data_IF_195871181863
#
_entry.id   IF_195871181863
#
_cell.length_a   1.000
_cell.length_b   1.000
_cell.length_c   1.000
_cell.angle_alpha   90.00
_cell.angle_beta   90.00
_cell.angle_gamma   90.00
#
_symmetry.space_group_name_H-M   'P 1'
#
loop_
_entity.id
_entity.type
_entity.pdbx_description
1 polymer ?
#
# COMPACT_ATOMS: atom_id res chain seq x y z
N UNK A 1 4.53 43.19 74.10
CA UNK A 1 4.51 42.33 72.53
C UNK A 1 3.35 41.91 72.22
N UNK A 2 2.68 42.82 71.97
CA UNK A 2 2.77 42.54 70.04
C UNK A 2 2.02 41.58 69.44
N UNK A 3 1.29 41.78 68.25
CA UNK A 3 0.58 42.47 67.51
C UNK A 3 -0.96 42.61 67.46
N UNK A 4 -1.52 43.65 66.90
CA UNK A 4 -3.09 43.65 66.59
C UNK A 4 -3.50 43.31 64.65
N UNK A 5 -4.54 43.57 64.62
CA UNK A 5 -5.79 42.87 64.47
C UNK A 5 -5.95 42.60 62.62
N UNK A 6 -6.94 42.10 62.57
CA UNK A 6 -7.47 41.84 61.46
C UNK A 6 -8.50 42.73 60.14
N UNK A 7 -7.89 42.65 59.42
CA UNK A 7 -7.98 44.07 58.43
C UNK A 7 -9.26 43.67 57.63
N UNK A 8 -10.63 44.46 57.40
CA UNK A 8 -11.49 44.02 57.09
C UNK A 8 -11.19 44.30 55.53
N UNK A 9 -12.06 44.32 54.15
CA UNK A 9 -12.14 44.51 53.58
C UNK A 9 -12.36 45.73 52.83
N UNK A 10 -11.76 46.15 52.08
CA UNK A 10 -12.27 47.73 50.83
C UNK A 10 -12.01 46.89 49.49
N UNK A 11 -13.57 47.20 48.89
CA UNK A 11 -13.50 46.65 47.15
C UNK A 11 -12.91 47.98 46.01
N UNK A 12 -11.35 47.63 45.56
CA UNK A 12 -11.21 48.03 44.57
C UNK A 12 -11.39 47.97 43.54
N UNK A 13 -12.44 48.23 42.40
CA UNK A 13 -12.66 47.82 41.64
C UNK A 13 -11.96 48.63 40.44
N UNK A 14 -10.63 47.59 39.72
CA UNK A 14 -9.99 48.07 38.83
C UNK A 14 -10.80 47.62 37.63
N UNK A 15 -11.10 49.52 37.15
CA UNK A 15 -11.42 49.31 36.16
C UNK A 15 -10.52 49.20 34.76
N UNK A 16 -10.54 47.68 34.32
CA UNK A 16 -9.98 47.11 33.72
C UNK A 16 -9.79 48.05 32.00
N UNK A 17 -8.90 48.60 32.05
CA UNK A 17 -8.80 49.66 30.61
C UNK A 17 -8.99 48.78 29.29
N UNK A 18 -10.15 48.85 28.78
CA UNK A 18 -10.61 48.18 27.22
C UNK A 18 -9.70 48.64 26.52
N UNK A 19 -8.25 48.52 26.90
CA UNK A 19 -7.41 48.85 25.43
C UNK A 19 -7.91 48.40 23.80
N UNK A 20 -7.96 49.71 23.14
CA UNK A 20 -8.24 49.36 22.48
C UNK A 20 -7.78 48.30 21.59
N UNK A 21 -8.34 47.62 20.90
CA UNK A 21 -7.21 46.07 19.89
C UNK A 21 -7.56 46.46 18.64
N UNK A 22 -6.51 47.41 18.27
CA UNK A 22 -5.48 47.76 17.17
C UNK A 22 -4.77 46.86 16.63
N UNK A 23 -5.04 45.36 16.33
CA UNK A 23 -4.75 44.45 15.52
C UNK A 23 -3.57 45.68 14.79
N UNK A 24 -2.09 45.57 14.53
CA UNK A 24 -1.90 46.64 13.50
C UNK A 24 -1.95 46.10 12.17
N UNK A 25 -2.13 47.63 11.31
CA UNK A 25 -2.60 47.28 10.02
C UNK A 25 -1.06 46.84 9.64
N UNK A 26 -1.26 45.97 8.62
CA UNK A 26 -0.34 45.28 7.41
C UNK A 26 -0.40 46.74 6.39
N UNK A 27 0.97 47.26 6.62
CA UNK A 27 1.24 48.08 5.04
C UNK A 27 1.04 47.02 3.88
N UNK A 28 0.60 47.56 2.78
CA UNK A 28 0.47 46.89 1.34
C UNK A 28 1.68 46.20 0.96
N UNK A 29 2.74 46.96 1.19
CA UNK A 29 4.40 46.79 1.12
C UNK A 29 4.90 45.54 1.61
N UNK A 30 4.35 45.15 3.25
CA UNK A 30 4.79 43.95 4.35
C UNK A 30 3.71 43.14 3.86
N UNK A 31 2.24 43.21 3.62
CA UNK A 31 1.04 42.31 3.19
C UNK A 31 1.83 41.48 2.14
N UNK A 32 2.32 42.09 0.87
CA UNK A 32 2.97 41.12 -0.03
C UNK A 32 4.29 40.62 0.32
N UNK A 33 5.25 41.54 0.69
CA UNK A 33 6.22 40.38 0.76
C UNK A 33 6.10 39.39 2.32
N UNK A 34 4.96 39.47 3.24
CA UNK A 34 4.64 38.55 3.77
C UNK A 34 4.14 37.08 3.11
N UNK A 35 3.02 37.71 1.74
CA UNK A 35 2.82 36.37 0.96
C UNK A 35 3.82 35.83 0.65
N UNK A 36 4.69 36.50 -0.19
CA UNK A 36 5.65 36.06 -1.23
C UNK A 36 6.71 35.37 -0.34
N UNK A 37 7.02 35.40 0.73
CA UNK A 37 7.92 34.58 1.60
C UNK A 37 7.36 33.81 2.49
N UNK A 38 5.98 33.64 1.93
CA UNK A 38 5.26 32.14 2.70
C UNK A 38 5.68 31.01 2.67
N UNK A 39 5.83 29.98 3.24
CA UNK A 39 6.28 28.42 2.84
C UNK A 39 5.49 27.35 2.09
N UNK A 40 4.00 28.13 2.30
CA UNK A 40 2.71 27.56 1.32
C UNK A 40 2.40 28.14 0.33
N UNK A 41 2.06 27.60 -0.65
CA UNK A 41 1.68 27.90 -1.95
C UNK A 41 0.06 28.46 -1.57
N UNK A 42 0.36 29.76 -1.61
CA UNK A 42 -1.10 31.12 -1.63
C UNK A 42 -1.71 31.19 -3.04
N UNK A 43 -3.02 31.29 -3.32
CA UNK A 43 -3.77 31.87 -4.35
C UNK A 43 -4.94 32.49 -3.90
N UNK A 44 -5.38 33.52 -4.25
CA UNK A 44 -6.50 34.01 -4.63
C UNK A 44 -7.59 34.72 -5.22
N UNK A 45 -8.55 33.77 -4.77
CA UNK A 45 -9.34 33.69 -5.81
C UNK A 45 -10.87 34.36 -5.96
N UNK A 46 -11.10 35.41 -6.91
CA UNK A 46 -12.55 36.25 -7.02
C UNK A 46 -13.69 35.56 -7.11
N UNK A 47 -14.80 36.43 -6.84
CA UNK A 47 -16.54 36.01 -6.85
C UNK A 47 -16.41 35.31 -8.12
N UNK A 48 -15.59 35.92 -8.74
CA UNK A 48 -15.82 35.06 -10.74
C UNK A 48 -15.12 33.99 -10.66
N UNK A 49 -14.46 33.14 -9.93
CA UNK A 49 -13.44 31.83 -10.08
C UNK A 49 -12.45 32.00 -10.64
N UNK A 50 -12.15 33.26 -10.87
CA UNK A 50 -10.43 33.84 -11.63
C UNK A 50 -9.78 34.11 -10.42
N UNK A 51 -8.28 33.23 -10.42
CA UNK A 51 -7.30 33.57 -10.29
C UNK A 51 -6.54 35.00 -9.28
N UNK A 52 -6.69 35.75 -9.01
CA UNK A 52 -6.24 36.84 -9.41
C UNK A 52 -5.01 37.12 -8.97
N UNK A 53 -4.56 36.61 -7.80
CA UNK A 53 -2.78 36.22 -7.19
C UNK A 53 -2.77 34.90 -6.65
N UNK A 54 -1.25 35.16 -6.89
CA UNK A 54 -0.60 33.29 -6.69
C UNK A 54 0.66 33.94 -6.26
N UNK A 55 1.39 33.41 -5.26
CA UNK A 55 2.83 33.69 -4.92
C UNK A 55 4.13 32.91 -5.37
N UNK A 56 5.23 33.21 -5.06
CA UNK A 56 6.31 32.43 -6.35
C UNK A 56 6.32 30.97 -5.33
N UNK A 57 5.88 30.48 -4.07
CA UNK A 57 6.02 28.92 -3.20
C UNK A 57 4.30 28.54 -4.12
N UNK A 58 3.33 29.19 -4.65
CA UNK A 58 2.34 28.08 -5.47
C UNK A 58 3.05 27.60 -7.22
N UNK A 59 3.94 28.47 -7.71
CA UNK A 59 4.03 28.77 -8.84
C UNK A 59 5.12 27.59 -8.71
N UNK A 60 6.30 27.65 -8.24
CA UNK A 60 7.27 26.59 -7.77
C UNK A 60 6.38 25.15 -7.36
N UNK A 61 5.79 24.93 -6.96
CA UNK A 61 4.72 23.79 -6.14
C UNK A 61 3.84 23.01 -7.25
N UNK A 62 3.30 24.31 -8.04
CA UNK A 62 2.47 23.88 -9.59
C UNK A 62 3.02 23.73 -10.53
N UNK A 63 4.55 23.72 -10.64
CA UNK A 63 5.18 23.94 -11.63
C UNK A 63 5.25 25.04 -12.92
N UNK A 64 4.64 25.77 -12.79
CA UNK A 64 3.69 26.99 -13.39
C UNK A 64 4.46 28.20 -13.31
N UNK A 65 4.05 29.60 -13.95
CA UNK A 65 4.19 30.26 -13.47
C UNK A 65 2.90 31.28 -13.22
N UNK A 66 3.26 32.66 -12.36
CA UNK A 66 2.65 33.12 -11.81
C UNK A 66 1.74 33.32 -12.29
N UNK A 67 1.75 34.28 -13.59
CA UNK A 67 0.99 34.25 -14.68
C UNK A 67 -0.09 33.23 -15.66
N UNK A 68 0.43 32.22 -15.88
CA UNK A 68 -0.11 30.83 -16.14
C UNK A 68 -1.44 30.25 -14.95
N UNK A 69 -1.04 30.87 -13.64
CA UNK A 69 -1.71 30.10 -12.80
C UNK A 69 -3.14 31.27 -12.89
N UNK A 70 -2.84 33.06 -12.72
CA UNK A 70 -3.44 33.93 -12.60
C UNK A 70 -3.99 33.75 -13.95
N UNK A 71 -3.81 33.40 -15.01
CA UNK A 71 -4.80 33.31 -16.29
C UNK A 71 -5.98 32.28 -16.47
N UNK A 72 -5.66 31.53 -15.06
CA UNK A 72 -6.76 30.48 -15.36
C UNK A 72 -8.04 31.04 -14.19
N UNK A 73 -8.81 30.00 -14.29
CA UNK A 73 -9.98 29.44 -13.21
C UNK A 73 -9.81 28.39 -12.42
N UNK A 74 -10.44 28.70 -10.66
CA UNK A 74 -9.85 28.02 -9.68
C UNK A 74 -10.51 26.38 -10.53
N UNK A 75 -11.33 26.19 -11.56
CA UNK A 75 -11.55 25.08 -11.80
C UNK A 75 -11.34 24.48 -13.47
N UNK A 76 -10.41 25.33 -13.74
CA UNK A 76 -9.73 24.97 -15.22
C UNK A 76 -9.20 23.27 -15.41
N UNK A 77 -9.90 22.48 -16.45
CA UNK A 77 -9.41 21.09 -16.52
C UNK A 77 -8.05 21.09 -16.55
N UNK A 78 -7.07 21.94 -16.91
CA UNK A 78 -5.86 21.83 -16.86
C UNK A 78 -5.35 21.51 -15.36
N UNK A 79 -6.01 21.87 -14.43
CA UNK A 79 -5.50 21.60 -12.93
C UNK A 79 -5.44 19.79 -12.52
N UNK A 80 -6.20 19.19 -13.65
CA UNK A 80 -5.83 17.72 -13.51
C UNK A 80 -6.24 16.91 -12.23
N UNK A 81 -7.00 17.58 -10.83
CA UNK A 81 -6.60 17.17 -9.70
C UNK A 81 -7.84 15.52 -9.65
N UNK A 82 -6.89 15.12 -8.70
CA UNK A 82 -7.63 13.54 -8.20
C UNK A 82 -8.06 13.81 -7.02
N UNK A 83 -8.85 12.63 -6.31
CA UNK A 83 -8.77 12.50 -5.12
C UNK A 83 -7.49 11.04 -4.66
N UNK A 84 -7.90 10.44 -3.57
CA UNK A 84 -6.95 9.37 -3.53
C UNK A 84 -7.22 8.27 -4.39
N UNK A 85 -8.04 7.60 -4.72
CA UNK A 85 -8.30 6.82 -5.25
C UNK A 85 -7.71 6.84 -6.81
N UNK A 86 -7.37 8.08 -7.29
CA UNK A 86 -7.04 8.50 -8.66
C UNK A 86 -8.23 8.89 -9.40
N UNK A 87 -9.21 9.05 -8.78
CA UNK A 87 -10.82 9.58 -9.23
C UNK A 87 -10.42 11.07 -9.79
N UNK A 88 -11.19 11.41 -11.17
CA UNK A 88 -10.35 12.77 -11.32
C UNK A 88 -11.77 13.82 -10.13
N UNK A 89 -11.33 14.89 -9.38
CA UNK A 89 -12.26 15.51 -8.42
C UNK A 89 -13.28 16.78 -9.34
N UNK A 90 -14.81 16.42 -9.23
CA UNK A 90 -15.58 17.46 -10.02
C UNK A 90 -15.28 18.44 -9.24
N UNK A 91 -16.03 19.77 -9.99
CA UNK A 91 -16.15 20.84 -9.70
C UNK A 91 -16.86 21.18 -8.11
N UNK A 92 -17.81 20.55 -8.03
CA UNK A 92 -18.87 20.64 -6.97
C UNK A 92 -18.23 19.88 -5.68
N UNK A 93 -17.27 19.20 -6.09
CA UNK A 93 -16.11 18.50 -4.54
C UNK A 93 -14.85 19.38 -4.51
N UNK A 94 -14.95 20.12 -5.48
CA UNK A 94 -13.60 21.32 -5.33
C UNK A 94 -13.95 22.68 -4.16
N UNK A 95 -12.70 22.62 -3.50
CA UNK A 95 -12.90 23.30 -1.87
C UNK A 95 -13.24 24.38 -1.98
N UNK A 96 -12.87 25.28 -3.37
CA UNK A 96 -13.04 26.46 -3.63
C UNK A 96 -14.85 26.98 -3.73
N UNK A 97 -15.21 25.93 -4.74
CA UNK A 97 -16.95 25.72 -4.91
C UNK A 97 -17.35 25.92 -3.53
N UNK A 98 -17.25 24.60 -2.71
CA UNK A 98 -17.57 24.60 -0.75
C UNK A 98 -17.66 25.44 -0.15
N UNK A 99 -16.53 26.43 -0.23
CA UNK A 99 -16.36 28.00 0.43
C UNK A 99 -17.33 28.63 0.14
N UNK A 100 -17.42 29.17 -1.60
CA UNK A 100 -18.31 30.07 -2.12
C UNK A 100 -20.11 29.39 -1.69
N UNK A 101 -20.01 28.45 -2.18
CA UNK A 101 -21.49 27.97 -1.34
C UNK A 101 -21.94 27.92 -0.11
N UNK A 102 -20.92 27.67 0.89
CA UNK A 102 -21.13 28.02 2.39
C UNK A 102 -21.34 28.61 3.22
N UNK A 103 -19.87 29.52 2.31
CA UNK A 103 -19.41 30.70 3.51
C UNK A 103 -18.17 30.05 4.79
N UNK A 104 -18.17 28.70 4.52
CA UNK A 104 -17.45 28.52 5.66
C UNK A 104 -15.82 27.47 5.03
N UNK A 105 -15.08 28.02 5.91
CA UNK A 105 -13.98 27.71 5.57
C UNK A 105 -13.45 25.90 5.38
N UNK A 106 -12.77 25.63 4.90
CA UNK A 106 -12.21 23.98 4.59
C UNK A 106 -10.98 23.61 4.77
N UNK A 107 -10.32 23.00 5.47
CA UNK A 107 -9.39 22.71 6.05
C UNK A 107 -8.76 21.25 5.65
N UNK A 108 -7.16 20.67 5.48
CA UNK A 108 -7.44 19.76 5.55
C UNK A 108 -7.75 19.05 4.31
N UNK A 109 -7.94 19.54 3.02
CA UNK A 109 -8.56 18.56 2.09
C UNK A 109 -7.08 17.86 0.99
N UNK A 110 -6.57 17.02 1.16
CA UNK A 110 -6.00 16.51 0.48
C UNK A 110 -6.41 15.56 -0.71
N UNK A 111 -5.30 15.93 -1.90
CA UNK A 111 -5.53 15.91 -3.30
C UNK A 111 -4.68 15.55 -4.44
N UNK A 112 -4.24 14.56 -5.01
CA UNK A 112 -3.26 15.04 -5.93
C UNK A 112 -3.35 15.87 -7.45
N UNK A 113 -2.74 16.64 -7.56
CA UNK A 113 -1.98 17.40 -8.77
C UNK A 113 -1.31 16.61 -9.95
N UNK A 114 -1.05 16.67 -11.10
CA UNK A 114 -0.07 16.54 -12.11
C UNK A 114 -0.25 17.79 -12.84
N UNK A 115 0.91 17.57 -12.74
CA UNK A 115 1.95 19.16 -13.34
C UNK A 115 1.91 19.01 -14.70
N UNK A 116 2.72 19.92 -15.66
CA UNK A 116 2.70 19.65 -17.23
C UNK A 116 3.58 19.08 -17.55
N UNK A 117 4.95 18.97 -16.27
CA UNK A 117 6.21 17.88 -17.03
C UNK A 117 5.73 16.33 -16.82
N UNK A 118 4.37 16.40 -16.25
CA UNK A 118 3.61 14.82 -15.97
C UNK A 118 4.11 14.38 -14.70
N UNK A 119 4.76 15.18 -13.99
CA UNK A 119 5.14 14.82 -12.19
C UNK A 119 3.64 15.16 -11.70
N UNK A 120 3.52 13.95 -10.84
CA UNK A 120 2.69 13.96 -9.63
C UNK A 120 2.94 14.85 -8.68
N UNK A 121 2.03 15.61 -7.84
CA UNK A 121 2.49 16.32 -6.66
C UNK A 121 0.88 15.54 -5.57
N UNK A 122 1.08 15.39 -4.49
CA UNK A 122 0.33 15.39 -2.89
C UNK A 122 -0.03 16.95 -2.51
N UNK A 123 -0.48 17.58 -2.39
CA UNK A 123 -1.02 18.41 -1.85
C UNK A 123 -1.94 18.53 -0.63
N UNK A 124 -2.08 19.28 0.64
CA UNK A 124 -2.86 19.32 1.96
C UNK A 124 -3.26 20.76 1.36
N UNK A 125 -4.39 21.12 0.75
CA UNK A 125 -5.02 22.09 0.69
C UNK A 125 -6.19 23.20 1.69
N UNK A 126 -6.28 24.26 1.86
CA UNK A 126 -7.16 24.49 3.00
C UNK A 126 -7.67 25.94 2.31
N UNK A 127 -9.10 26.27 2.56
CA UNK A 127 -9.69 27.51 1.87
C UNK A 127 -10.25 28.11 2.85
N UNK A 128 -10.61 29.61 2.95
CA UNK A 128 -11.23 30.29 3.48
C UNK A 128 -11.88 31.51 2.83
N UNK A 129 -12.74 32.15 3.24
CA UNK A 129 -13.56 32.81 2.43
C UNK A 129 -13.24 34.47 3.18
N UNK A 130 -13.15 35.53 2.18
CA UNK A 130 -12.96 36.84 2.84
C UNK A 130 -14.32 37.44 2.77
N UNK A 131 -14.54 37.86 3.56
CA UNK A 131 -16.25 38.61 3.07
C UNK A 131 -16.13 40.16 2.82
N UNK A 132 -16.82 40.57 2.17
CA UNK A 132 -17.08 41.85 2.06
C UNK A 132 -17.84 42.94 3.37
N UNK A 133 -18.16 43.79 3.36
CA UNK A 133 -18.83 45.02 4.19
C UNK A 133 -20.34 44.27 3.89
N UNK A 134 -20.93 43.54 3.39
CA UNK A 134 -22.55 42.57 3.40
C UNK A 134 -22.34 41.38 4.41
N UNK A 135 -20.88 40.83 4.26
CA UNK A 135 -20.92 39.33 4.50
C UNK A 135 -21.03 38.12 3.80
N UNK A 136 -21.14 38.97 2.17
CA UNK A 136 -20.93 37.95 1.52
C UNK A 136 -19.23 37.44 1.62
N UNK A 137 -18.97 36.34 0.76
CA UNK A 137 -18.06 36.04 0.00
C UNK A 137 -17.66 36.76 -1.35
N UNK A 138 -16.32 37.54 -0.85
CA UNK A 138 -15.84 38.38 -1.90
C UNK A 138 -14.79 37.65 -2.83
N UNK A 139 -13.95 36.94 -2.20
CA UNK A 139 -12.51 36.26 -2.26
C UNK A 139 -12.75 35.07 -1.48
N UNK A 140 -11.92 33.99 -2.65
CA UNK A 140 -11.69 33.15 -1.37
C UNK A 140 -9.98 32.49 -1.71
N UNK A 141 -9.40 32.41 -0.40
CA UNK A 141 -7.63 32.49 0.31
C UNK A 141 -7.82 30.84 -0.61
N UNK A 142 -6.99 30.28 -1.10
CA UNK A 142 -6.52 28.81 -1.10
C UNK A 142 -5.24 28.75 -0.73
N UNK A 143 -4.59 28.14 0.06
CA UNK A 143 -3.20 27.82 0.51
C UNK A 143 -2.99 26.58 0.70
N UNK A 144 -1.89 25.75 0.20
CA UNK A 144 -2.09 24.26 -0.04
C UNK A 144 -0.66 24.18 0.08
N UNK A 145 0.21 23.62 1.06
CA UNK A 145 2.02 22.74 1.03
C UNK A 145 1.61 20.96 0.08
N UNK A 146 2.83 21.15 -0.20
CA UNK A 146 3.15 19.84 -0.63
C UNK A 146 3.33 18.71 0.54
N UNK A 147 3.15 17.97 0.59
CA UNK A 147 3.18 17.36 1.21
C UNK A 147 3.15 15.56 0.46
N UNK A 148 4.27 15.29 -0.78
CA UNK A 148 4.63 14.60 -1.47
C UNK A 148 5.76 13.86 -1.00
N UNK A 149 6.76 13.85 -0.58
CA UNK A 149 7.86 13.83 0.14
C UNK A 149 7.04 13.06 1.63
N UNK A 150 6.56 13.43 2.19
CA UNK A 150 5.84 12.79 3.44
C UNK A 150 4.88 11.81 3.19
N UNK A 151 4.26 12.07 2.32
CA UNK A 151 3.13 10.71 1.81
C UNK A 151 4.05 9.63 1.44
N UNK A 152 5.20 9.77 0.78
CA UNK A 152 5.93 8.72 -0.13
C UNK A 152 6.61 8.02 1.18
N UNK A 153 6.97 9.00 1.99
CA UNK A 153 7.70 7.91 3.10
C UNK A 153 6.63 7.21 3.95
N UNK A 154 5.60 7.55 4.25
CA UNK A 154 4.51 6.89 4.63
C UNK A 154 4.35 5.77 3.99
N UNK A 155 3.95 5.99 2.65
CA UNK A 155 3.95 4.38 2.08
C UNK A 155 4.58 4.11 1.58
N UNK A 156 6.26 4.00 1.71
CA UNK A 156 7.12 3.43 1.73
C UNK A 156 7.10 3.29 2.60
N UNK A 157 7.34 3.20 3.96
CA UNK A 157 7.49 2.72 5.48
C UNK A 157 6.12 1.48 5.51
N UNK A 158 4.99 1.71 4.95
CA UNK A 158 3.76 0.74 4.74
C UNK A 158 4.03 -0.08 4.08
N UNK A 159 4.55 -0.09 3.00
CA UNK A 159 5.08 -0.89 1.86
C UNK A 159 5.84 -1.91 2.27
N UNK A 160 7.35 -1.18 3.38
CA UNK A 160 8.88 -2.07 3.80
C UNK A 160 8.08 -2.73 4.50
N UNK A 161 6.89 -2.56 5.62
CA UNK A 161 7.12 -3.64 6.78
C UNK A 161 5.88 -4.46 6.49
N UNK A 162 6.42 -5.79 6.35
CA UNK A 162 4.76 -7.41 6.03
C UNK A 162 4.57 -7.04 7.85
N UNK A 163 3.60 -7.58 8.17
CA UNK A 163 2.82 -8.08 9.44
C UNK A 163 2.85 -9.74 9.72
N UNK A 164 3.79 -10.14 10.32
CA UNK A 164 4.14 -11.40 9.69
C UNK A 164 3.22 -12.32 11.24
N UNK A 165 2.22 -13.24 10.53
CA UNK A 165 1.11 -13.93 11.14
C UNK A 165 1.45 -14.97 11.50
N UNK A 166 1.34 -15.43 12.76
CA UNK A 166 1.08 -17.34 13.06
C UNK A 166 -0.32 -17.23 13.99
N UNK A 167 -0.57 -18.44 12.90
CA UNK A 167 -2.70 -19.03 13.25
C UNK A 167 -2.23 -20.14 13.42
N UNK A 168 -2.74 -20.75 14.37
CA UNK A 168 -3.01 -22.26 15.21
C UNK A 168 -4.52 -22.65 15.57
N UNK A 169 -4.58 -24.01 14.56
CA UNK A 169 -5.81 -24.80 14.72
C UNK A 169 -5.38 -26.03 15.20
N UNK A 170 -6.70 -26.79 16.23
CA UNK A 170 -6.42 -28.04 16.61
C UNK A 170 -5.48 -29.29 15.66
N UNK A 171 -5.79 -30.54 16.04
CA UNK A 171 -5.45 -31.69 15.30
C UNK A 171 -6.33 -32.28 14.52
N UNK A 172 -7.43 -31.45 14.10
CA UNK A 172 -8.54 -31.90 12.75
C UNK A 172 -7.47 -31.31 11.56
N UNK A 173 -6.59 -30.60 11.57
CA UNK A 173 -6.00 -29.86 10.12
C UNK A 173 -4.55 -31.09 10.46
N UNK A 174 -4.40 -31.83 10.87
CA UNK A 174 -3.50 -33.03 11.01
C UNK A 174 -3.16 -33.61 10.46
N UNK A 175 -2.11 -33.93 9.05
CA UNK A 175 -2.28 -35.16 8.34
C UNK A 175 -2.21 -36.28 9.24
N UNK A 176 -3.46 -37.28 9.03
CA UNK A 176 -2.90 -38.49 9.55
C UNK A 176 -1.98 -39.38 9.25
N UNK A 177 -1.11 -39.41 8.23
CA UNK A 177 0.56 -40.07 8.88
C UNK A 177 1.09 -39.46 9.37
N UNK A 178 0.56 -38.20 10.17
CA UNK A 178 1.91 -37.06 10.84
C UNK A 178 1.29 -37.11 12.49
N UNK A 179 0.80 -38.06 12.84
CA UNK A 179 -0.78 -38.13 14.16
C UNK A 179 0.29 -38.99 14.97
N UNK A 180 0.82 -39.96 14.59
CA UNK A 180 1.67 -40.34 15.71
C UNK A 180 3.03 -40.38 15.33
N UNK A 181 4.29 -40.19 16.55
CA UNK A 181 5.38 -40.72 16.72
C UNK A 181 5.85 -39.48 15.33
N UNK A 182 5.88 -38.08 15.21
CA UNK A 182 6.02 -37.00 14.43
C UNK A 182 7.11 -36.14 15.29
N UNK A 183 7.85 -36.02 15.29
CA UNK A 183 8.61 -34.70 15.53
C UNK A 183 8.17 -33.61 14.87
N UNK A 184 8.20 -31.97 15.13
CA UNK A 184 7.85 -31.00 14.79
C UNK A 184 8.23 -31.08 13.20
N UNK A 185 7.39 -30.90 12.62
CA UNK A 185 7.46 -30.70 10.78
C UNK A 185 7.05 -29.63 10.50
N UNK A 186 8.54 -28.87 9.80
CA UNK A 186 8.01 -27.39 9.39
C UNK A 186 8.13 -27.96 7.61
N UNK A 187 6.94 -27.50 7.36
CA UNK A 187 6.82 -27.49 5.62
C UNK A 187 6.78 -25.75 4.93
N UNK A 188 8.03 -25.61 4.29
CA UNK A 188 7.67 -24.35 3.89
C UNK A 188 7.16 -24.14 2.41
N UNK A 189 6.71 -23.32 2.38
CA UNK A 189 5.51 -22.85 1.27
C UNK A 189 6.34 -22.00 0.60
N UNK A 190 6.77 -22.73 -1.06
CA UNK A 190 7.86 -21.79 -1.95
C UNK A 190 6.89 -20.89 -2.33
N UNK A 191 6.26 -21.32 -3.29
CA UNK A 191 4.90 -20.33 -3.84
C UNK A 191 3.67 -21.51 -4.23
N UNK A 192 2.37 -20.23 -4.33
CA UNK A 192 1.32 -20.35 -4.80
C UNK A 192 1.17 -19.59 -6.20
N UNK A 193 0.59 -20.62 -7.67
CA UNK A 193 0.50 -20.10 -8.18
C UNK A 193 -0.72 -20.56 -9.02
N UNK A 194 -1.76 -19.20 -9.30
CA UNK A 194 -3.31 -19.30 -9.64
C UNK A 194 -3.06 -19.38 -11.26
N UNK A 195 -3.78 -20.30 -11.86
CA UNK A 195 -3.52 -20.83 -12.89
C UNK A 195 -4.89 -20.45 -14.05
N UNK A 196 -5.17 -20.42 -15.50
CA UNK A 196 -6.08 -19.75 -16.19
C UNK A 196 -7.94 -20.46 -15.68
N UNK A 197 -7.90 -21.72 -15.25
CA UNK A 197 -8.92 -22.28 -14.98
C UNK A 197 -9.56 -22.10 -13.73
N UNK A 198 -8.84 -21.06 -13.01
CA UNK A 198 -9.23 -21.10 -11.43
C UNK A 198 -8.64 -22.05 -10.15
N UNK A 199 -7.53 -23.03 -10.94
CA UNK A 199 -7.15 -23.56 -10.07
C UNK A 199 -5.77 -23.62 -9.54
N UNK A 200 -4.80 -23.94 -8.45
CA UNK A 200 -3.83 -23.76 -8.14
C UNK A 200 -2.66 -24.85 -8.15
N UNK A 201 -1.21 -23.87 -8.17
CA UNK A 201 -0.33 -24.74 -8.01
C UNK A 201 0.69 -24.83 -7.02
N UNK A 202 0.97 -25.63 -6.47
CA UNK A 202 1.48 -25.05 -4.89
C UNK A 202 2.96 -25.59 -4.93
N UNK A 203 4.08 -24.80 -4.72
CA UNK A 203 5.12 -25.69 -4.17
C UNK A 203 5.74 -25.17 -3.23
N UNK A 204 6.26 -26.92 -2.33
CA UNK A 204 6.33 -27.23 -1.02
C UNK A 204 7.57 -27.84 -0.76
N UNK A 205 7.87 -27.63 0.30
CA UNK A 205 9.52 -28.29 0.76
C UNK A 205 9.74 -28.58 2.32
N UNK A 206 10.28 -29.23 2.49
CA UNK A 206 10.68 -29.11 3.56
C UNK A 206 12.00 -30.27 3.70
N UNK A 207 12.94 -29.94 5.26
CA UNK A 207 14.11 -30.95 5.56
C UNK A 207 13.38 -32.08 6.60
N UNK A 208 12.07 -32.01 6.97
CA UNK A 208 11.77 -32.48 8.36
C UNK A 208 11.41 -34.37 7.93
N UNK A 209 11.02 -34.26 6.73
CA UNK A 209 10.23 -35.68 6.40
C UNK A 209 11.32 -35.70 5.53
N UNK A 210 10.79 -37.52 5.08
CA UNK A 210 11.48 -38.18 3.93
C UNK A 210 10.79 -38.39 2.88
N UNK A 211 11.14 -37.66 1.74
CA UNK A 211 9.90 -37.78 0.17
C UNK A 211 8.93 -38.64 0.39
N UNK A 212 8.66 -39.57 0.36
CA UNK A 212 7.67 -40.09 0.56
C UNK A 212 6.65 -39.91 1.54
N UNK A 213 7.38 -39.64 2.52
CA UNK A 213 6.13 -39.13 3.62
C UNK A 213 5.97 -38.11 3.78
N UNK A 214 6.51 -37.25 3.15
CA UNK A 214 6.15 -35.75 2.47
C UNK A 214 5.32 -35.48 1.59
N UNK A 215 5.10 -36.55 0.34
CA UNK A 215 4.44 -36.72 -0.40
C UNK A 215 2.60 -36.99 0.22
N UNK A 216 2.90 -38.11 0.82
CA UNK A 216 1.64 -39.05 1.66
C UNK A 216 1.08 -37.64 2.52
N UNK A 217 2.05 -36.98 3.31
CA UNK A 217 1.42 -36.14 3.95
C UNK A 217 0.32 -35.01 3.53
N UNK A 218 1.19 -34.99 1.86
CA UNK A 218 0.34 -33.61 1.49
C UNK A 218 -0.59 -34.31 0.41
N UNK A 219 -0.88 -35.40 0.14
CA UNK A 219 -2.11 -36.12 -0.63
C UNK A 219 -2.89 -36.60 0.66
N UNK A 220 -2.89 -36.73 1.65
CA UNK A 220 -3.96 -36.78 2.60
C UNK A 220 -4.90 -35.10 3.08
N UNK A 221 -4.36 -33.92 2.11
CA UNK A 221 -5.32 -32.93 2.22
C UNK A 221 -5.81 -32.62 1.64
N UNK A 222 -7.71 -33.08 1.95
CA UNK A 222 -8.42 -32.63 1.29
C UNK A 222 -8.55 -32.03 -0.12
N UNK A 223 -7.89 -31.44 -0.29
CA UNK A 223 -8.00 -30.03 -1.51
C UNK A 223 -6.74 -30.13 -2.65
N UNK A 224 -5.94 -31.22 -2.31
CA UNK A 224 -5.42 -31.47 -3.54
C UNK A 224 -5.90 -32.71 -4.20
N UNK A 225 -5.44 -32.70 -5.30
CA UNK A 225 -5.56 -33.69 -6.81
C UNK A 225 -4.91 -34.56 -7.05
N UNK A 226 -4.02 -33.94 -7.10
CA UNK A 226 -1.93 -34.12 -7.71
C UNK A 226 -1.00 -33.77 -6.74
N UNK A 227 -0.29 -34.77 -6.41
CA UNK A 227 1.11 -34.33 -6.11
C UNK A 227 2.49 -34.72 -6.46
N UNK A 228 3.77 -34.33 -6.89
CA UNK A 228 4.32 -34.63 -7.76
C UNK A 228 5.60 -34.65 -6.99
N UNK A 229 6.41 -35.22 -6.75
CA UNK A 229 7.58 -35.43 -5.96
C UNK A 229 8.71 -34.50 -7.11
N UNK A 230 9.31 -33.23 -6.89
CA UNK A 230 10.04 -32.50 -7.74
C UNK A 230 11.43 -33.08 -7.56
N UNK A 231 12.24 -32.92 -6.56
CA UNK A 231 13.46 -32.75 -5.98
C UNK A 231 14.02 -33.17 -4.60
N UNK A 232 15.01 -33.86 -4.26
CA UNK A 232 15.44 -34.17 -3.18
C UNK A 232 16.83 -33.32 -3.30
N UNK A 233 17.85 -32.24 -2.50
CA UNK A 233 18.78 -32.10 -2.34
C UNK A 233 19.08 -31.35 -1.10
N UNK A 234 20.52 -32.18 -0.28
CA UNK A 234 20.44 -31.94 0.73
C UNK A 234 19.37 -32.62 1.48
N UNK A 235 18.96 -33.44 1.80
CA UNK A 235 17.60 -33.58 2.48
C UNK A 235 16.75 -32.78 2.43
N UNK A 236 16.46 -31.75 1.79
CA UNK A 236 15.57 -31.02 1.19
C UNK A 236 14.79 -31.47 0.10
N UNK A 237 13.20 -31.78 0.36
CA UNK A 237 12.22 -32.62 -0.31
C UNK A 237 11.65 -31.91 -1.07
N UNK A 238 11.14 -31.32 -2.33
CA UNK A 238 10.23 -30.11 -2.71
C UNK A 238 9.37 -31.38 -3.59
N UNK A 239 8.21 -30.42 -3.59
CA UNK A 239 6.86 -31.01 -3.91
C UNK A 239 6.30 -30.30 -5.16
N UNK A 240 5.37 -30.43 -5.98
CA UNK A 240 4.28 -29.83 -6.35
C UNK A 240 2.93 -29.98 -6.17
N UNK A 241 2.35 -29.69 -5.61
CA UNK A 241 0.79 -29.86 -5.37
C UNK A 241 0.05 -29.36 -6.42
N UNK A 242 -1.16 -29.95 -6.75
CA UNK A 242 -2.70 -29.34 -7.83
C UNK A 242 -3.59 -29.23 -6.72
N UNK A 243 -4.13 -28.04 -6.78
CA UNK A 243 -5.23 -27.63 -5.60
C UNK A 243 -6.40 -27.18 -6.73
N UNK A 244 -7.70 -28.05 -6.93
CA UNK A 244 -8.81 -27.33 -7.66
C UNK A 244 -9.64 -26.45 -6.59
N UNK A 245 -9.55 -26.38 -5.70
CA UNK A 245 -10.04 -25.63 -5.00
C UNK A 245 -9.45 -24.56 -3.96
N UNK A 246 -9.31 -23.45 -3.21
CA UNK A 246 -8.77 -22.35 -2.53
C UNK A 246 -8.21 -23.34 -1.17
N UNK A 247 -7.19 -22.71 -1.04
CA UNK A 247 -6.69 -23.58 0.40
C UNK A 247 -6.42 -22.85 1.72
N UNK A 248 -6.40 -22.79 3.14
CA UNK A 248 -5.51 -22.39 3.61
C UNK A 248 -4.56 -21.08 3.43
N UNK A 249 -3.13 -22.10 2.75
CA UNK A 249 -2.47 -21.16 2.05
C UNK A 249 -3.01 -20.14 1.05
N UNK A 250 -3.92 -20.21 0.12
CA UNK A 250 -4.17 -19.79 -0.52
C UNK A 250 -4.82 -18.33 0.07
N UNK A 251 -5.03 -17.97 1.24
CA UNK A 251 -5.66 -16.99 1.94
C UNK A 251 -4.60 -15.62 2.08
N UNK A 252 -3.34 -16.05 2.38
CA UNK A 252 -2.05 -14.81 2.37
C UNK A 252 -1.98 -14.11 1.17
N UNK A 253 -1.48 -14.84 -0.24
CA UNK A 253 -1.68 -14.13 -1.77
C UNK A 253 -3.31 -13.34 -2.23
N UNK A 254 -4.01 -13.89 -1.33
CA UNK A 254 -5.63 -12.91 -1.71
C UNK A 254 -5.62 -11.78 -1.51
N UNK A 255 -4.88 -11.48 -0.60
CA UNK A 255 -4.46 -10.51 0.56
C UNK A 255 -3.41 -9.53 0.01
N UNK A 256 -3.26 -9.75 -0.63
CA UNK A 256 -1.57 -9.26 -0.97
C UNK A 256 -0.65 -9.49 -0.64
N UNK A 257 -0.67 -11.00 0.62
CA UNK A 257 0.47 -11.39 1.14
C UNK A 257 1.24 -12.42 1.15
N UNK A 258 1.91 -13.28 1.21
CA UNK A 258 2.12 -14.41 1.28
C UNK A 258 2.39 -16.19 2.45
N UNK A 259 2.23 -16.87 2.16
CA UNK A 259 2.18 -18.09 2.77
C UNK A 259 3.58 -18.46 2.98
N UNK A 260 4.02 -18.62 4.06
CA UNK A 260 5.52 -19.19 4.52
C UNK A 260 5.43 -20.17 4.88
N UNK A 261 5.09 -20.79 6.18
CA UNK A 261 5.28 -21.82 5.92
C UNK A 261 3.89 -22.73 6.74
N UNK A 262 3.69 -24.08 6.71
CA UNK A 262 2.92 -24.55 7.75
C UNK A 262 3.97 -25.47 8.93
N UNK A 263 3.55 -25.30 10.19
CA UNK A 263 4.05 -26.10 11.22
C UNK A 263 3.26 -27.34 11.85
N UNK A 264 3.70 -28.19 12.06
CA UNK A 264 2.81 -29.42 11.83
C UNK A 264 3.55 -29.96 13.33
N UNK A 265 2.63 -30.29 14.25
CA UNK A 265 2.95 -30.85 15.57
C UNK A 265 1.68 -32.28 15.68
N UNK A 266 2.25 -33.13 16.72
CA UNK A 266 0.94 -34.01 16.87
C UNK A 266 -0.58 -33.69 17.37
N UNK A 267 -0.56 -32.54 18.07
CA UNK A 267 -1.44 -32.07 18.56
C UNK A 267 -2.10 -30.84 18.20
N UNK A 268 -1.41 -30.02 17.02
CA UNK A 268 -1.89 -28.62 16.31
C UNK A 268 -1.34 -28.74 15.25
N UNK A 269 -1.89 -27.54 14.17
CA UNK A 269 -1.02 -26.74 12.96
C UNK A 269 -1.17 -25.45 13.12
N UNK A 270 -0.11 -24.78 12.98
CA UNK A 270 0.49 -23.53 12.87
C UNK A 270 0.68 -23.20 11.07
N UNK A 271 -0.28 -22.04 11.07
CA UNK A 271 0.05 -21.68 9.72
C UNK A 271 0.96 -20.12 9.25
N UNK A 272 1.63 -19.84 8.52
CA UNK A 272 2.74 -18.86 8.96
C UNK A 272 2.50 -18.15 8.01
N UNK A 273 2.19 -16.72 7.76
CA UNK A 273 2.50 -16.11 6.83
C UNK A 273 2.82 -14.59 6.85
N UNK A 274 2.83 -13.80 5.87
CA UNK A 274 2.93 -12.59 5.80
C UNK A 274 2.08 -11.65 5.10
N UNK A 275 1.31 -10.54 5.67
CA UNK A 275 0.48 -9.16 5.35
C UNK A 275 1.35 -8.47 4.74
N UNK A 276 0.75 -7.64 3.61
CA UNK A 276 0.94 -5.92 3.88
C UNK A 276 0.56 -4.98 4.99
N UNK A 277 1.31 -4.40 5.69
CA UNK A 277 1.31 -3.57 6.60
C UNK A 277 0.38 -2.85 6.88
N UNK A 278 -0.78 -2.57 6.02
CA UNK A 278 -1.39 -1.79 5.76
C UNK A 278 -3.17 -2.93 5.98
N UNK A 279 -2.73 -4.11 5.75
CA UNK A 279 -4.07 -5.19 5.79
C UNK A 279 -4.38 -5.30 7.12
N UNK A 280 -5.42 -5.40 7.59
CA UNK A 280 -6.12 -6.46 8.65
C UNK A 280 -6.03 -7.44 8.93
N UNK A 281 -4.85 -7.79 9.99
CA UNK A 281 -4.98 -10.02 10.22
C UNK A 281 -6.36 -10.53 10.19
N UNK A 282 -7.53 -9.35 10.70
CA UNK A 282 -8.54 -10.57 10.55
C UNK A 282 -9.24 -11.29 9.64
N UNK A 283 -8.73 -10.07 8.21
CA UNK A 283 -9.34 -10.95 7.07
C UNK A 283 -8.66 -11.87 6.94
N UNK A 284 -7.12 -12.75 7.29
CA UNK A 284 -6.78 -13.54 6.93
C UNK A 284 -7.36 -14.73 7.80
N UNK A 285 -7.54 -14.29 9.31
CA UNK A 285 -8.25 -15.29 10.27
C UNK A 285 -9.72 -15.54 9.75
N UNK A 286 -10.14 -15.25 9.01
CA UNK A 286 -11.65 -14.76 8.39
C UNK A 286 -11.30 -15.96 7.69
N UNK A 287 -10.83 -15.65 6.54
CA UNK A 287 -10.36 -17.08 5.55
C UNK A 287 -10.13 -18.16 6.21
N UNK A 288 -9.46 -18.39 7.17
CA UNK A 288 -8.63 -19.36 7.47
C UNK A 288 -9.67 -19.95 8.21
N UNK A 289 -11.07 -19.25 8.88
CA UNK A 289 -11.99 -20.01 9.57
C UNK A 289 -12.92 -20.34 8.68
N UNK A 290 -13.10 -20.38 7.48
CA UNK A 290 -14.01 -20.66 6.41
C UNK A 290 -13.33 -22.90 6.22
N UNK A 291 -11.63 -22.86 6.88
CA UNK A 291 -11.42 -23.97 6.78
C UNK A 291 -11.13 -24.55 7.95
N UNK A 292 -10.73 -23.86 9.09
CA UNK A 292 -10.60 -24.07 10.08
C UNK A 292 -11.28 -23.48 11.51
N UNK A 293 -12.77 -23.85 11.60
CA UNK A 293 -13.57 -22.72 12.74
C UNK A 293 -12.84 -22.30 13.79
N UNK A 294 -12.22 -22.85 14.28
CA UNK A 294 -10.90 -23.14 15.50
C UNK A 294 -9.89 -22.69 15.36
N UNK A 295 -9.42 -21.58 14.21
CA UNK A 295 -8.65 -21.38 14.18
C UNK A 295 -8.30 -20.10 15.05
N UNK A 296 -6.86 -19.88 15.84
CA UNK A 296 -6.69 -18.70 16.59
C UNK A 296 -5.82 -18.02 16.18
N UNK A 297 -5.15 -16.71 16.27
CA UNK A 297 -4.09 -16.19 15.76
C UNK A 297 -3.21 -15.90 16.86
N UNK A 298 -2.16 -16.81 16.94
CA UNK A 298 -1.36 -16.81 17.94
C UNK A 298 -0.12 -15.34 18.32
N UNK A 299 0.62 -15.26 17.43
CA UNK A 299 1.15 -13.88 17.15
C UNK A 299 1.16 -13.22 15.76
N UNK A 300 1.03 -11.83 16.29
CA UNK A 300 1.48 -10.97 14.64
C UNK A 300 2.55 -10.01 15.43
N UNK A 301 3.27 -9.83 14.42
CA UNK A 301 4.88 -9.41 14.71
C UNK A 301 4.60 -7.93 13.30
N UNK A 302 5.28 -6.82 13.26
CA UNK A 302 5.58 -5.69 12.33
C UNK A 302 7.24 -5.71 12.47
N UNK A 303 6.88 -6.07 10.79
CA UNK A 303 8.74 -6.79 10.48
C UNK A 303 8.93 -6.19 9.23
N UNK A 304 10.03 -5.27 9.68
CA UNK A 304 10.67 -4.55 8.16
C UNK A 304 11.02 -5.71 7.28
N UNK A 305 10.40 -5.47 6.14
CA UNK A 305 10.82 -6.71 5.13
C UNK A 305 11.14 -5.21 3.79
N UNK A 306 11.86 -5.01 3.30
CA UNK A 306 12.14 -3.77 2.74
C UNK A 306 11.98 -4.86 0.87
N UNK A 307 11.48 -3.71 0.49
CA UNK A 307 10.92 -4.01 -1.08
C UNK A 307 11.91 -4.90 -1.92
N UNK A 308 12.00 -6.00 -1.70
CA UNK A 308 13.27 -6.47 -2.99
C UNK A 308 12.99 -6.32 -4.62
N UNK A 309 14.07 -6.64 -5.04
CA UNK A 309 14.01 -6.60 -6.85
C UNK A 309 12.90 -7.27 -7.05
N UNK A 310 12.45 -8.56 -6.36
CA UNK A 310 11.22 -8.72 -6.53
C UNK A 310 10.13 -8.20 -6.98
N UNK A 311 9.49 -7.48 -5.91
CA UNK A 311 8.25 -6.30 -6.19
C UNK A 311 8.51 -5.52 -7.26
N UNK A 312 9.09 -4.89 -7.40
CA UNK A 312 9.50 -3.70 -8.59
C UNK A 312 9.23 -4.90 -9.53
N UNK A 313 9.97 -6.19 -9.75
CA UNK A 313 9.68 -7.02 -11.16
C UNK A 313 8.22 -7.60 -11.30
N UNK A 314 7.63 -8.07 -9.76
CA UNK A 314 6.46 -8.05 -10.13
C UNK A 314 5.59 -7.12 -10.46
N UNK A 315 5.50 -6.05 -10.49
CA UNK A 315 4.57 -4.96 -11.25
C UNK A 315 4.82 -4.48 -12.69
N UNK A 316 6.23 -5.07 -12.80
CA UNK A 316 6.46 -4.76 -14.14
C UNK A 316 5.89 -5.94 -15.12
N UNK A 317 5.16 -7.14 -14.74
CA UNK A 317 4.48 -8.21 -15.33
C UNK A 317 3.54 -8.36 -15.39
N UNK A 318 2.52 -8.67 -16.50
CA UNK A 318 1.55 -8.92 -16.11
C UNK A 318 1.18 -10.85 -14.91
N UNK A 319 0.43 -10.61 -14.78
CA UNK A 319 -0.37 -11.99 -13.51
C UNK A 319 0.24 -13.78 -14.52
N UNK A 320 -0.30 -13.35 -15.80
CA UNK A 320 0.65 -14.61 -16.52
C UNK A 320 1.72 -14.61 -17.31
N UNK A 321 2.36 -13.57 -17.21
CA UNK A 321 3.58 -14.07 -17.24
C UNK A 321 4.44 -14.23 -15.83
N UNK A 322 3.80 -13.42 -14.94
CA UNK A 322 4.69 -13.79 -12.96
C UNK A 322 4.51 -15.16 -13.15
N UNK A 323 3.25 -15.36 -12.97
CA UNK A 323 3.32 -17.05 -12.76
C UNK A 323 3.58 -18.17 -13.75
N UNK A 324 3.53 -18.00 -14.92
CA UNK A 324 4.51 -18.69 -15.84
C UNK A 324 6.28 -18.61 -15.39
N UNK A 325 6.63 -17.57 -15.34
CA UNK A 325 8.08 -17.52 -14.69
C UNK A 325 8.46 -18.27 -13.33
N UNK A 326 7.08 -17.97 -12.26
CA UNK A 326 7.45 -18.73 -11.03
C UNK A 326 7.48 -20.08 -10.98
N UNK A 327 6.03 -20.79 -12.04
CA UNK A 327 6.35 -21.87 -11.93
C UNK A 327 7.19 -22.40 -12.84
N UNK A 328 7.61 -21.82 -13.90
CA UNK A 328 9.03 -22.48 -14.56
C UNK A 328 10.38 -22.67 -13.33
N UNK A 329 10.39 -21.70 -12.56
CA UNK A 329 11.56 -21.33 -11.49
C UNK A 329 11.23 -22.79 -10.54
N UNK A 330 10.22 -22.69 -9.65
CA UNK A 330 9.70 -23.84 -8.29
C UNK A 330 9.48 -25.10 -9.33
N UNK A 331 8.84 -25.49 -10.48
CA UNK A 331 8.94 -25.93 -11.27
C UNK A 331 10.17 -27.06 -11.55
N UNK A 332 11.58 -26.81 -11.53
CA UNK A 332 12.74 -26.83 -11.98
C UNK A 332 12.97 -26.96 -13.45
N UNK A 333 12.59 -25.82 -14.41
CA UNK A 333 12.94 -26.28 -15.55
C UNK A 333 14.30 -25.47 -16.06
N UNK A 334 14.23 -24.69 -15.20
CA UNK A 334 15.99 -23.87 -14.90
C UNK A 334 17.02 -24.76 -14.38
N UNK A 335 17.03 -25.72 -13.96
CA UNK A 335 17.62 -26.45 -12.83
C UNK A 335 18.60 -27.02 -14.28
N UNK A 336 19.31 -28.13 -13.81
CA UNK A 336 20.43 -28.87 -14.37
C UNK A 336 20.71 -30.28 -13.86
N UNK A 337 19.99 -31.66 -13.86
CA UNK A 337 19.10 -31.78 -15.02
C UNK A 337 17.73 -30.86 -14.93
N UNK A 338 17.20 -30.97 -15.60
CA UNK A 338 15.31 -30.39 -15.29
C UNK A 338 14.41 -31.30 -15.10
N UNK A 339 14.12 -30.91 -14.37
CA UNK A 339 12.45 -31.77 -13.37
C UNK A 339 11.66 -31.40 -14.38
N UNK A 340 10.89 -30.36 -14.95
CA UNK A 340 10.11 -29.78 -15.35
C UNK A 340 10.37 -29.47 -17.23
N UNK A 341 9.77 -30.07 -17.35
CA UNK A 341 9.85 -29.08 -19.09
C UNK A 341 8.69 -28.77 -19.94
N UNK A 342 8.92 -27.54 -20.99
CA UNK A 342 8.46 -26.49 -21.67
C UNK A 342 6.79 -27.04 -21.98
N UNK A 343 6.85 -28.15 -22.46
CA UNK A 343 5.60 -28.85 -22.68
C UNK A 343 4.29 -28.91 -21.12
N UNK A 344 5.17 -29.48 -20.59
CA UNK A 344 4.85 -30.11 -18.80
C UNK A 344 4.12 -28.52 -18.84
N UNK A 345 5.17 -27.61 -18.37
CA UNK A 345 4.28 -25.92 -18.30
C UNK A 345 3.08 -25.70 -19.16
N UNK A 346 3.09 -26.00 -20.67
CA UNK A 346 2.19 -25.42 -21.23
C UNK A 346 1.13 -26.30 -21.22
N UNK A 347 0.91 -27.21 -20.69
CA UNK A 347 -0.12 -28.31 -20.72
C UNK A 347 -0.91 -27.72 -19.37
N UNK A 348 -0.31 -27.49 -18.16
CA UNK A 348 -0.42 -27.07 -17.08
C UNK A 348 -1.07 -25.52 -17.06
N UNK A 349 -0.94 -24.79 -18.31
CA UNK A 349 -1.37 -23.48 -18.35
C UNK A 349 -2.41 -23.53 -19.11
N UNK A 350 -2.62 -24.60 -20.09
CA UNK A 350 -3.67 -24.76 -20.80
C UNK A 350 -3.44 -24.17 -22.39
N UNK A 351 -2.45 -23.63 -22.72
CA UNK A 351 -1.43 -22.99 -23.91
C UNK A 351 -0.44 -23.81 -24.22
N UNK A 352 -0.31 -23.31 -25.57
CA UNK A 352 0.51 -23.79 -26.71
C UNK A 352 2.43 -24.05 -25.93
N UNK A 353 3.16 -24.80 -26.47
CA UNK A 353 4.44 -24.98 -26.28
C UNK A 353 4.93 -23.18 -26.32
N UNK A 354 4.83 -22.90 -27.51
CA UNK A 354 5.11 -21.84 -27.82
C UNK A 354 4.33 -20.86 -27.52
N UNK A 355 3.49 -20.53 -27.00
CA UNK A 355 3.26 -19.27 -26.02
C UNK A 355 3.55 -19.56 -25.16
N UNK A 356 3.96 -20.44 -24.00
CA UNK A 356 4.40 -20.46 -22.61
C UNK A 356 6.02 -19.57 -22.74
N UNK A 357 6.78 -20.39 -24.14
CA UNK A 357 7.81 -19.45 -24.02
C UNK A 357 7.83 -18.38 -24.28
N UNK A 358 6.75 -17.93 -24.97
CA UNK A 358 6.81 -16.53 -25.77
C UNK A 358 6.56 -15.66 -24.27
N UNK A 359 5.53 -16.38 -23.42
CA UNK A 359 5.50 -15.40 -21.69
C UNK A 359 7.13 -15.57 -21.05
N UNK A 360 8.05 -16.72 -21.07
CA UNK A 360 9.06 -17.37 -20.16
C UNK A 360 9.94 -16.07 -20.47
N UNK A 361 9.81 -15.74 -21.43
CA UNK A 361 11.18 -14.76 -22.93
C UNK A 361 10.81 -13.67 -22.14
N UNK A 362 9.66 -12.97 -22.42
CA UNK A 362 8.73 -11.59 -22.10
C UNK A 362 9.27 -10.86 -20.35
N UNK A 363 8.92 -12.66 -19.95
CA UNK A 363 8.89 -12.50 -18.43
C UNK A 363 10.37 -12.43 -18.07
N UNK A 364 11.41 -13.15 -18.85
CA UNK A 364 12.66 -13.17 -18.62
C UNK A 364 13.53 -11.34 -18.90
N UNK A 365 12.97 -11.22 -19.78
CA UNK A 365 13.77 -9.52 -20.76
C UNK A 365 13.38 -8.59 -19.35
N UNK A 366 12.28 -8.32 -18.96
CA UNK A 366 11.74 -7.93 -17.63
C UNK A 366 12.47 -8.13 -16.39
N UNK A 367 12.15 -8.54 -15.99
CA UNK A 367 13.54 -9.18 -15.12
C UNK A 367 15.02 -8.49 -15.49
N UNK A 368 15.52 -8.88 -16.35
CA UNK A 368 17.14 -8.86 -16.87
C UNK A 368 16.75 -7.21 -17.13
N UNK A 369 15.90 -6.41 -17.70
CA UNK A 369 16.11 -5.18 -17.58
C UNK A 369 16.02 -4.24 -16.30
N UNK A 370 15.35 -5.15 -15.52
CA UNK A 370 15.22 -4.29 -14.11
C UNK A 370 16.61 -4.32 -13.12
N UNK A 371 17.13 -5.58 -13.67
CA UNK A 371 18.30 -6.16 -13.03
C UNK A 371 19.67 -5.14 -14.09
N UNK A 372 19.54 -5.03 -14.90
CA UNK A 372 20.96 -4.25 -15.46
C UNK A 372 20.72 -3.12 -15.98
N UNK A 373 19.15 -2.37 -16.48
CA UNK A 373 18.93 -1.51 -16.39
C UNK A 373 18.59 -0.55 -15.49
N UNK A 374 19.75 -0.21 -14.18
CA UNK A 374 19.31 0.36 -13.28
C UNK A 374 18.11 1.45 -13.05
N UNK A 375 17.70 1.12 -11.91
CA UNK A 375 16.35 2.28 -11.75
C UNK A 375 17.49 3.27 -11.34
N UNK A 376 16.83 4.33 -12.05
CA UNK A 376 17.61 5.54 -11.60
C UNK A 376 18.79 6.02 -13.07
N UNK A 377 18.43 6.44 -13.98
CA UNK A 377 18.23 7.91 -13.54
C UNK A 377 18.69 8.48 -12.51
N UNK A 378 19.93 8.54 -12.65
CA UNK A 378 20.96 9.74 -11.59
C UNK A 378 22.45 9.25 -12.58
N UNK A 379 22.63 10.45 -13.18
CA UNK A 379 23.95 10.59 -13.34
C UNK A 379 24.36 11.28 -14.88
N UNK A 380 23.51 12.46 -15.40
CA UNK A 380 24.61 13.57 -16.18
C UNK A 380 23.40 14.40 -16.60
#
# INVERSE_FOLDING_TARGET
>A
MTDSPTAERDEEEVVADRGSDTRPTLSGALARRVFDASPIGTVVVDSTGVITVANDRAAETLGLTVETITDRTYDHAEWKLYDDDRTPISVDEHLVTRVFETGEPVFGFEHWIERPDGSERWLSSNAAPLLDEAGEVEHVVVSFDDVTALKRREERLTSDHVRRLEFRTDQSAVPPSLRVDCDDVRIDVDSIVALPDGTTVQYMGTADLSASDFVTAVEEVPHYVDVRLLSTIDEYSRVEAHAVETTVSSVFPSLGGRARAVVITPDEVRFLGDLPGDVDPRLAAAGIREFHPEVELLSEELVYSPQLLSEVVIDALTDRQFAALEAAYYGGYFDTPRTSTGDELADRFGVTRQTINQHLRKAQRTVFRHLFEKSGADAR
#
